data_IF_661071920913
#
_entry.id   IF_661071920913
#
_cell.length_a   1.000
_cell.length_b   1.000
_cell.length_c   1.000
_cell.angle_alpha   90.00
_cell.angle_beta   90.00
_cell.angle_gamma   90.00
#
_symmetry.space_group_name_H-M   'P 1'
#
loop_
_entity.id
_entity.type
_entity.pdbx_description
1 polymer ?
#
# COMPACT_ATOMS: atom_id res chain seq x y z
N UNK A 1 5.82 -7.73 6.32
CA UNK A 1 5.07 -8.17 5.09
C UNK A 1 5.07 -9.12 5.04
N UNK A 2 4.27 -9.72 4.41
CA UNK A 2 3.84 -11.40 4.03
C UNK A 2 3.41 -11.16 2.64
N UNK A 3 3.91 -12.35 1.50
CA UNK A 3 3.25 -11.98 0.28
C UNK A 3 2.37 -13.55 -0.29
N UNK A 4 1.54 -13.44 -0.84
CA UNK A 4 1.17 -14.83 -1.54
C UNK A 4 1.89 -15.43 -2.61
N UNK A 5 2.39 -16.84 -2.36
CA UNK A 5 3.09 -16.81 -3.22
C UNK A 5 2.56 -16.90 -4.88
N UNK A 6 1.56 -16.89 -5.21
CA UNK A 6 0.50 -17.36 -6.33
C UNK A 6 1.00 -15.67 -7.40
N UNK A 7 0.89 -14.71 -6.25
CA UNK A 7 1.16 -13.19 -6.76
C UNK A 7 2.77 -12.92 -7.22
N UNK A 8 4.02 -13.57 -6.46
CA UNK A 8 4.79 -13.53 -6.83
C UNK A 8 5.01 -13.73 -8.36
N UNK A 9 4.67 -15.51 -8.89
CA UNK A 9 4.58 -15.69 -10.05
C UNK A 9 3.79 -14.63 -11.16
N UNK A 10 3.22 -14.25 -10.85
CA UNK A 10 2.59 -13.56 -12.51
C UNK A 10 3.29 -11.86 -12.09
N UNK A 11 3.65 -11.35 -10.88
CA UNK A 11 4.19 -9.87 -10.90
C UNK A 11 5.70 -9.82 -10.22
N UNK A 12 6.42 -10.22 -10.46
CA UNK A 12 7.66 -10.67 -10.16
C UNK A 12 8.70 -9.20 -9.45
N UNK A 13 8.26 -7.95 -9.83
CA UNK A 13 8.86 -6.91 -9.37
C UNK A 13 8.09 -6.74 -8.27
N UNK A 14 6.77 -7.29 -8.01
CA UNK A 14 6.94 -7.06 -6.41
C UNK A 14 7.51 -7.52 -5.53
N UNK A 15 7.81 -8.88 -5.58
CA UNK A 15 8.86 -9.71 -4.87
C UNK A 15 10.13 -8.99 -4.90
N UNK A 16 10.58 -8.89 -6.07
CA UNK A 16 12.05 -7.92 -5.91
C UNK A 16 12.12 -7.13 -5.06
N UNK A 17 11.01 -5.74 -4.99
CA UNK A 17 10.86 -5.17 -4.23
C UNK A 17 10.79 -5.13 -2.52
N UNK A 18 9.92 -6.45 -2.42
CA UNK A 18 9.76 -6.82 -0.71
C UNK A 18 10.97 -7.33 -0.58
N UNK A 19 11.52 -8.09 -1.21
CA UNK A 19 13.16 -8.71 -0.78
C UNK A 19 14.27 -7.76 -0.87
N UNK A 20 14.42 -6.49 -1.59
CA UNK A 20 15.05 -5.54 -0.95
C UNK A 20 14.48 -4.63 0.42
N UNK A 21 13.87 -4.20 0.68
CA UNK A 21 12.88 -3.97 1.53
C UNK A 21 13.25 -4.76 2.89
N UNK A 22 12.80 -5.94 2.69
CA UNK A 22 13.62 -6.88 3.95
C UNK A 22 14.71 -7.05 4.19
N UNK A 23 16.08 -7.32 2.90
CA UNK A 23 17.15 -7.31 3.18
C UNK A 23 18.24 -6.07 3.77
N UNK A 24 17.61 -4.96 2.69
CA UNK A 24 18.28 -3.67 2.73
C UNK A 24 17.76 -2.90 4.18
N UNK A 25 17.82 -3.66 5.29
CA UNK A 25 16.27 -3.15 6.50
C UNK A 25 17.26 -2.02 6.54
N UNK A 26 16.40 -0.63 6.57
CA UNK A 26 16.99 0.43 7.33
C UNK A 26 17.20 0.16 9.48
N UNK A 27 18.58 0.22 8.93
CA UNK A 27 18.84 -0.34 10.85
C UNK A 27 18.51 0.45 12.10
N UNK A 28 17.56 1.54 11.32
CA UNK A 28 16.82 1.85 12.60
C UNK A 28 15.32 1.90 12.60
N UNK A 29 14.88 1.41 13.66
CA UNK A 29 13.20 1.03 13.80
C UNK A 29 12.63 2.38 13.43
N UNK A 30 11.56 2.09 12.06
CA UNK A 30 10.96 3.13 11.78
C UNK A 30 9.14 2.46 12.33
N UNK A 31 8.41 3.74 12.36
CA UNK A 31 7.32 3.28 13.18
C UNK A 31 6.34 2.74 11.90
N UNK A 32 6.49 3.06 10.73
CA UNK A 32 6.08 2.09 9.96
C UNK A 32 6.77 0.75 9.55
N UNK A 33 6.88 0.14 10.26
CA UNK A 33 7.81 -1.18 10.31
C UNK A 33 6.59 -1.70 11.14
N UNK A 34 6.30 -1.24 12.18
CA UNK A 34 5.31 -1.78 13.39
C UNK A 34 4.03 -2.14 12.53
N UNK A 35 3.30 -1.62 11.62
CA UNK A 35 2.74 -1.42 10.58
C UNK A 35 2.13 -2.55 9.49
N UNK A 36 3.55 -2.69 8.71
CA UNK A 36 3.85 -3.20 7.86
C UNK A 36 4.30 -4.91 8.03
N UNK A 37 4.73 -5.17 9.23
CA UNK A 37 4.37 -6.71 9.97
C UNK A 37 3.35 -7.29 9.96
N UNK A 38 1.75 -6.19 9.68
CA UNK A 38 0.84 -7.11 10.12
C UNK A 38 -0.18 -6.71 8.78
N UNK A 39 0.25 -6.62 7.33
CA UNK A 39 0.16 -6.21 6.44
C UNK A 39 0.38 -7.66 4.90
N UNK A 40 -0.28 -7.70 4.33
CA UNK A 40 0.08 -9.19 3.60
C UNK A 40 -0.75 -8.95 2.05
N UNK A 41 0.52 -9.15 1.03
CA UNK A 41 -0.48 -9.27 -0.12
C UNK A 41 -0.98 -10.73 -0.31
N UNK A 42 -2.40 -10.47 -0.58
CA UNK A 42 -3.11 -11.46 -1.48
C UNK A 42 -3.57 -11.98 -2.68
N UNK A 43 -3.73 -10.75 -3.48
CA UNK A 43 -4.12 -10.76 -5.02
C UNK A 43 -3.28 -9.86 -5.33
N UNK A 44 -3.06 -9.97 -6.47
CA UNK A 44 -2.87 -8.92 -8.10
C UNK A 44 -3.36 -9.17 -9.19
N UNK A 45 -3.65 -7.97 -9.78
CA UNK A 45 -4.38 -8.09 -11.31
C UNK A 45 -3.71 -6.94 -12.02
N UNK A 46 -4.08 -6.80 -13.38
CA UNK A 46 -2.99 -5.19 -13.56
C UNK A 46 -3.72 -4.29 -13.53
N UNK A 47 -2.77 -3.30 -12.65
CA UNK A 47 -3.74 -2.16 -12.48
C UNK A 47 -3.91 -2.21 -10.79
N UNK A 48 -4.21 -3.28 -10.33
CA UNK A 48 -5.17 -3.77 -8.81
C UNK A 48 -4.08 -4.64 -7.78
N UNK A 49 -3.78 -3.92 -6.60
CA UNK A 49 -3.04 -4.52 -5.57
C UNK A 49 -4.07 -4.98 -4.69
N UNK A 50 -4.02 -6.24 -3.98
CA UNK A 50 -4.96 -6.29 -2.96
C UNK A 50 -4.52 -7.37 -1.48
N UNK A 51 -4.64 -6.55 -0.60
CA UNK A 51 -4.47 -6.60 1.20
C UNK A 51 -5.01 -7.13 1.77
N UNK A 52 -4.21 -7.80 2.72
CA UNK A 52 -5.45 -7.83 3.93
C UNK A 52 -4.34 -7.44 5.03
N UNK A 53 -4.89 -6.74 5.98
CA UNK A 53 -4.44 -5.85 7.38
C UNK A 53 -4.94 -6.35 8.33
N UNK A 54 -3.98 -6.58 9.63
CA UNK A 54 -4.88 -6.90 10.99
C UNK A 54 -3.77 -6.31 12.02
N UNK A 55 -5.33 -5.25 12.16
CA UNK A 55 -4.45 -4.30 13.05
C UNK A 55 -4.36 -4.74 14.56
N UNK A 56 -3.29 -4.34 15.30
CA UNK A 56 -3.01 -4.96 16.80
C UNK A 56 -3.78 -3.60 17.25
N UNK A 57 -3.60 -4.13 18.72
CA UNK A 57 -3.98 -2.78 19.85
C UNK A 57 -2.50 -1.55 19.79
N UNK A 58 -1.38 -1.92 19.67
CA UNK A 58 -0.71 -0.52 19.26
C UNK A 58 -0.80 0.42 18.08
N UNK A 59 -2.03 0.00 17.10
CA UNK A 59 -2.24 0.29 15.77
C UNK A 59 -3.52 1.56 15.98
N UNK A 60 -4.28 1.12 17.14
CA UNK A 60 -5.66 1.92 17.76
C UNK A 60 -5.51 3.29 18.43
N UNK A 61 -6.40 4.25 18.37
CA UNK A 61 -6.88 5.48 19.41
C UNK A 61 -7.03 4.63 20.09
N UNK A 62 -7.40 5.73 21.39
CA UNK A 62 -7.71 5.38 22.47
C UNK A 62 -9.87 4.61 22.78
N UNK A 63 -9.82 5.07 21.78
CA UNK A 63 -11.11 4.78 20.78
C UNK A 63 -11.44 3.37 20.82
N UNK A 64 -10.23 2.54 20.38
CA UNK A 64 -9.92 0.81 20.28
C UNK A 64 -10.16 0.89 19.11
N UNK A 65 -10.44 1.97 17.95
CA UNK A 65 -10.38 1.92 16.30
C UNK A 65 -9.09 2.30 16.05
N UNK A 66 -8.25 2.18 14.58
CA UNK A 66 -7.64 1.98 13.99
C UNK A 66 -6.78 3.71 13.84
N UNK A 67 -6.01 4.37 14.32
CA UNK A 67 -5.85 5.70 14.54
C UNK A 67 -5.80 5.95 13.00
N UNK A 68 -6.14 7.58 12.87
CA UNK A 68 -5.98 8.14 11.54
C UNK A 68 -4.85 8.06 10.66
N UNK A 69 -3.87 8.13 11.56
CA UNK A 69 -2.80 8.30 10.82
C UNK A 69 -2.17 6.44 10.68
N UNK A 70 -2.80 5.55 11.25
CA UNK A 70 -2.13 4.54 10.97
C UNK A 70 -2.75 3.89 9.67
N UNK A 71 -3.89 4.63 9.59
CA UNK A 71 -4.87 4.26 8.35
C UNK A 71 -3.99 4.91 7.28
N UNK A 72 -3.48 6.35 7.59
CA UNK A 72 -3.29 6.80 6.59
C UNK A 72 -2.06 6.63 6.00
N UNK A 73 -0.80 5.87 6.98
CA UNK A 73 0.58 5.17 6.41
C UNK A 73 -0.34 3.57 5.65
N UNK A 74 -0.69 3.25 6.29
CA UNK A 74 -1.45 1.83 5.75
C UNK A 74 -1.72 2.06 4.01
N UNK A 75 -2.78 3.16 3.74
CA UNK A 75 -2.87 3.28 2.57
C UNK A 75 -1.73 4.04 1.59
N UNK A 76 -0.64 4.69 2.27
CA UNK A 76 0.61 5.41 1.73
C UNK A 76 1.04 3.94 0.81
N UNK A 77 1.39 3.12 1.95
CA UNK A 77 2.46 1.98 1.54
C UNK A 77 1.71 1.16 0.58
N UNK A 78 0.37 0.82 1.05
CA UNK A 78 0.07 -0.32 0.03
C UNK A 78 -0.22 0.35 -1.60
N UNK A 79 -1.22 1.69 -1.86
CA UNK A 79 -1.13 2.48 -2.84
C UNK A 79 0.27 2.58 -3.76
N UNK A 80 1.39 2.65 -2.84
CA UNK A 80 2.78 2.93 -3.83
C UNK A 80 2.75 1.73 -4.17
N UNK A 81 2.84 0.51 -3.85
CA UNK A 81 3.31 -0.64 -4.08
C UNK A 81 2.83 -1.37 -5.22
N UNK A 82 1.30 -0.96 -5.51
CA UNK A 82 0.22 -1.37 -6.09
C UNK A 82 0.58 -0.34 -7.27
N UNK A 83 1.57 0.76 -7.64
CA UNK A 83 1.74 1.21 -8.52
C UNK A 83 2.76 -0.20 -10.08
N UNK A 84 3.49 -1.22 -9.19
CA UNK A 84 4.27 -2.18 -9.42
C UNK A 84 3.56 -2.86 -10.40
N UNK A 85 2.06 -3.32 -10.22
CA UNK A 85 0.96 -4.08 -11.19
C UNK A 85 0.84 -2.88 -12.30
N UNK A 86 0.66 -2.00 -12.47
CA UNK A 86 0.51 -1.37 -14.05
C UNK A 86 1.42 -2.30 -14.85
N UNK A 87 0.63 -2.41 -15.88
CA UNK A 87 0.98 -2.84 -17.25
C UNK A 87 0.91 -2.23 -18.81
N UNK A 88 1.49 -0.99 -18.64
CA UNK A 88 1.28 0.16 -19.48
C UNK A 88 2.17 0.21 -20.17
N UNK A 89 2.99 1.15 -20.81
CA UNK A 89 4.38 1.34 -21.75
C UNK A 89 5.27 1.72 -20.54
N UNK A 90 5.06 2.92 -19.35
CA UNK A 90 5.06 3.21 -18.80
C UNK A 90 6.18 2.97 -17.53
N UNK A 91 6.84 2.59 -17.09
CA UNK A 91 7.63 1.44 -16.25
C UNK A 91 8.35 2.68 -15.28
N UNK A 92 7.83 2.49 -13.85
CA UNK A 92 8.79 3.56 -12.99
C UNK A 92 9.78 2.43 -12.37
N UNK A 93 11.00 2.81 -11.59
CA UNK A 93 12.35 1.56 -11.43
C UNK A 93 11.79 1.67 -10.00
N UNK A 94 11.34 2.83 -9.26
CA UNK A 94 11.00 2.99 -8.09
C UNK A 94 9.38 3.22 -7.81
N UNK A 95 9.24 3.60 -6.29
CA UNK A 95 7.90 4.02 -6.04
C UNK A 95 7.37 5.13 -6.17
N UNK A 96 8.69 6.01 -6.33
CA UNK A 96 8.12 7.46 -5.98
C UNK A 96 7.91 8.18 -4.91
N UNK A 97 7.93 8.85 -4.53
CA UNK A 97 7.61 9.98 -3.49
C UNK A 97 6.42 10.53 -3.34
N UNK A 98 5.37 10.52 -2.06
CA UNK A 98 4.01 11.04 -2.23
C UNK A 98 3.57 12.14 -2.09
N UNK A 99 2.83 13.53 -2.87
CA UNK A 99 3.03 14.08 -3.20
C UNK A 99 1.52 14.81 -2.66
N UNK A 100 0.92 13.79 -2.50
CA UNK A 100 -0.27 14.21 -1.99
C UNK A 100 -1.44 12.98 -1.53
N UNK A 101 -2.19 12.96 -0.64
CA UNK A 101 -2.55 11.77 -0.05
C UNK A 101 -4.25 12.48 0.53
N UNK A 102 -4.94 12.03 -0.17
CA UNK A 102 -6.73 12.23 0.44
C UNK A 102 -7.49 10.95 1.07
N UNK A 103 -7.70 11.34 2.22
CA UNK A 103 -8.73 10.20 2.99
C UNK A 103 -9.99 10.52 3.24
N UNK A 104 -11.05 9.60 3.39
CA UNK A 104 -12.63 9.78 3.94
C UNK A 104 -12.72 8.53 4.63
N UNK A 105 -13.21 8.85 5.71
CA UNK A 105 -12.72 7.93 7.00
C UNK A 105 -14.78 7.88 7.19
N UNK A 106 -15.09 6.50 6.56
CA UNK A 106 -16.91 6.06 7.40
C UNK A 106 -16.78 5.41 8.36
N UNK A 107 -16.24 4.47 8.80
CA UNK A 107 -16.47 3.94 9.94
C UNK A 107 -15.03 3.09 10.34
N UNK A 108 -14.65 2.62 11.94
CA UNK A 108 -13.52 2.75 12.47
C UNK A 108 -13.12 1.12 12.29
N UNK A 109 -12.50 0.73 12.14
CA UNK A 109 -12.05 -0.61 12.37
C UNK A 109 -11.42 -1.29 13.79
N UNK A 110 -11.79 -2.09 14.45
CA UNK A 110 -11.01 -2.48 15.47
C UNK A 110 -9.87 -3.42 15.34
N UNK A 111 -9.26 -3.67 16.55
CA UNK A 111 -7.67 -4.37 16.46
C UNK A 111 -8.35 -5.94 16.27
N UNK A 112 -7.75 -6.49 15.49
CA UNK A 112 -7.87 -7.93 15.73
C UNK A 112 -8.92 -8.49 14.84
N UNK A 113 -9.04 -7.23 13.78
CA UNK A 113 -10.25 -7.59 12.61
C UNK A 113 -9.28 -8.06 11.38
N UNK A 114 -9.86 -9.00 10.79
CA UNK A 114 -9.27 -8.93 9.05
C UNK A 114 -10.04 -8.42 8.55
N UNK A 115 -8.70 -6.98 7.90
CA UNK A 115 -9.39 -5.97 6.93
C UNK A 115 -9.02 -6.60 5.71
N UNK A 116 -9.66 -5.68 4.47
CA UNK A 116 -9.05 -6.04 2.97
C UNK A 116 -9.24 -4.52 2.40
N UNK A 117 -7.97 -4.94 2.06
CA UNK A 117 -7.28 -3.36 1.25
C UNK A 117 -7.63 -3.38 -0.25
N UNK A 118 -8.14 -2.40 -0.86
CA UNK A 118 -7.85 -2.54 -2.55
C UNK A 118 -7.46 -1.11 -3.08
N UNK A 119 -6.46 -1.52 -3.61
CA UNK A 119 -5.61 -0.36 -4.15
C UNK A 119 -5.51 -0.63 -6.05
N UNK A 120 -6.46 0.57 -6.63
CA UNK A 120 -6.70 0.59 -8.26
C UNK A 120 -5.66 1.54 -8.62
N UNK A 121 -4.62 1.10 -9.39
CA UNK A 121 -3.90 2.09 -9.74
C UNK A 121 -4.84 3.23 -11.10
N UNK A 122 -5.32 4.62 -10.52
CA UNK A 122 -5.81 5.03 -11.28
C UNK A 122 -5.09 5.52 -13.16
N UNK A 123 -3.79 6.04 -12.88
CA UNK A 123 -2.98 6.40 -14.11
C UNK A 123 -1.50 6.14 -13.60
N UNK A 124 -0.95 6.10 -14.51
CA UNK A 124 0.43 6.07 -14.66
C UNK A 124 1.49 6.88 -15.46
N UNK A 125 2.23 8.03 -15.69
CA UNK A 125 2.50 8.63 -16.00
C UNK A 125 4.19 8.82 -16.12
N UNK A 126 4.67 9.74 -16.79
CA UNK A 126 6.82 9.81 -16.89
C UNK A 126 6.72 10.49 -15.49
N UNK A 127 5.62 11.39 -15.19
CA UNK A 127 6.18 12.43 -13.82
C UNK A 127 5.67 11.95 -12.73
N UNK A 128 4.39 11.33 -12.99
CA UNK A 128 3.07 11.41 -12.05
C UNK A 128 2.28 9.79 -12.06
N UNK A 129 1.75 9.61 -11.30
CA UNK A 129 0.65 8.17 -10.54
C UNK A 129 -0.03 8.27 -9.82
N UNK A 130 -1.32 8.21 -9.57
CA UNK A 130 -2.20 8.23 -8.89
C UNK A 130 -2.95 6.82 -8.95
N UNK A 131 -3.83 6.83 -7.72
CA UNK A 131 -4.09 5.50 -6.99
C UNK A 131 -5.11 5.84 -6.11
N UNK A 132 -6.49 4.82 -6.44
CA UNK A 132 -7.13 4.93 -5.63
C UNK A 132 -7.22 3.73 -4.44
N UNK A 133 -7.68 4.00 -3.02
CA UNK A 133 -7.47 2.96 -2.37
C UNK A 133 -9.09 3.04 -1.55
N UNK A 134 -9.52 1.46 -1.43
CA UNK A 134 -10.57 1.05 -0.60
C UNK A 134 -10.19 0.42 0.67
N UNK A 135 -11.02 0.36 2.02
CA UNK A 135 -10.63 -0.53 2.82
C UNK A 135 -11.87 -1.18 3.79
N UNK A 136 -12.13 -2.10 3.42
CA UNK A 136 -13.04 -3.05 4.20
C UNK A 136 -12.52 -3.37 5.28
N UNK A 137 -13.82 -3.84 6.29
CA UNK A 137 -13.94 -4.32 7.49
C UNK A 137 -14.14 -5.52 7.09
N UNK A 138 -14.42 -7.09 8.14
CA UNK A 138 -14.06 -8.08 7.97
C UNK A 138 -15.69 -8.50 7.50
N UNK A 139 -16.21 -7.83 7.21
CA UNK A 139 -17.98 -7.92 6.84
C UNK A 139 -18.32 -7.21 5.43
N UNK A 140 -17.13 -6.74 4.93
CA UNK A 140 -17.15 -6.37 3.58
C UNK A 140 -17.75 -4.70 3.95
N UNK A 141 -17.86 -3.97 4.78
CA UNK A 141 -18.43 -2.83 4.72
C UNK A 141 -17.43 -2.03 4.25
N UNK A 142 -17.30 -1.16 3.57
CA UNK A 142 -16.75 0.73 3.56
C UNK A 142 -16.20 1.33 4.64
N UNK A 143 -14.84 1.13 5.02
CA UNK A 143 -14.63 2.35 6.10
C UNK A 143 -13.60 3.47 5.63
N UNK A 144 -12.92 2.92 5.01
CA UNK A 144 -11.83 4.28 4.57
C UNK A 144 -11.89 4.21 3.32
N UNK A 145 -11.63 5.83 2.66
CA UNK A 145 -11.10 5.40 1.20
C UNK A 145 -9.96 6.51 0.92
N UNK A 146 -9.10 6.24 -0.25
CA UNK A 146 -8.22 7.12 -0.21
C UNK A 146 -7.20 7.36 -1.98
N UNK A 147 -7.27 8.51 -1.97
CA UNK A 147 -5.99 8.94 -3.38
C UNK A 147 -5.23 9.66 -2.68
N UNK A 148 -4.38 8.59 -3.31
CA UNK A 148 -2.71 8.98 -3.47
C UNK A 148 -2.21 9.46 -4.65
N UNK A 149 -1.43 10.86 -4.51
CA UNK A 149 -0.62 11.12 -5.82
C UNK A 149 0.81 10.95 -5.53
N UNK A 150 1.69 10.22 -6.46
CA UNK A 150 3.25 10.24 -6.15
C UNK A 150 3.98 11.00 -7.47
N UNK A 151 5.11 11.25 -7.21
CA UNK A 151 5.85 11.94 -8.23
C UNK A 151 7.31 10.88 -8.39
N UNK A 152 7.63 10.68 -9.91
CA UNK A 152 8.63 9.60 -10.13
C UNK A 152 9.82 10.42 -10.03
N UNK A 153 11.13 9.48 -9.55
CA UNK A 153 11.97 10.34 -8.79
C UNK A 153 13.31 9.31 -9.54
N UNK A 154 13.02 8.15 -10.50
CA UNK A 154 13.80 7.77 -11.40
C UNK A 154 14.58 8.79 -12.28
N UNK A 155 16.04 8.74 -12.14
CA UNK A 155 16.85 9.33 -13.43
C UNK A 155 15.93 8.94 -14.91
N UNK A 156 15.79 10.96 -15.11
CA UNK A 156 15.51 11.16 -16.39
C UNK A 156 16.81 10.94 -17.30
N UNK A 157 16.63 9.82 -18.87
CA UNK A 157 17.86 10.04 -19.47
C UNK A 157 18.18 11.42 -19.85
N UNK A 158 19.06 11.44 -19.88
CA UNK A 158 19.60 13.11 -20.23
C UNK A 158 19.31 12.96 -21.52
N UNK A 159 18.76 14.11 -22.17
CA UNK A 159 18.66 13.89 -23.77
C UNK A 159 19.71 13.99 -24.00
#
# INVERSE_FOLDING_TARGET
MKVNPDVVKNFPRIYELIIKFTEYGIKTPTWQEKITDEISIVDAEPNKLVWEYKPRSDHCNPYQTVHGGCVATVIDVCSSIAILTHNGKVRWLHLGITTSLSITYFRGIRSGQTTRIECNVLHVGKTLATVATKIYDQDGNLCYTGIQTKYCTDDRPKL
#
